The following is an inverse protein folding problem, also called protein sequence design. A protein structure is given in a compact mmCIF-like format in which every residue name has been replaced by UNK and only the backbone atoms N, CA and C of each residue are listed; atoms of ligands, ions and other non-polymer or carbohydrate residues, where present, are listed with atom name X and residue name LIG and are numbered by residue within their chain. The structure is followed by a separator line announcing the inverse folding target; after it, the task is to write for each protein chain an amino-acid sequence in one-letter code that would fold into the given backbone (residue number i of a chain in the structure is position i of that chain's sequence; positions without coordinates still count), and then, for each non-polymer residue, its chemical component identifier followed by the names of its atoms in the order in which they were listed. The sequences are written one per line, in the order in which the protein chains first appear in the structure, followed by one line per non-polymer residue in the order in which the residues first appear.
data_IF_425557882752
#
_entry.id   IF_425557882752
#
_cell.length_a   1.000
_cell.length_b   1.000
_cell.length_c   1.000
_cell.angle_alpha   90.00
_cell.angle_beta   90.00
_cell.angle_gamma   90.00
#
_symmetry.space_group_name_H-M   'P 1'
#
loop_
_entity.id
_entity.type
_entity.pdbx_description
1 polymer ?
#
# COMPACT_ATOMS: atom_id res chain seq x y z
N UNK A 1 34.62 -8.89 -9.54
CA UNK A 1 33.03 -8.94 -10.35
C UNK A 1 32.24 -10.45 -9.85
N UNK A 2 30.61 -10.55 -9.95
CA UNK A 2 30.53 -11.40 -9.69
C UNK A 2 30.41 -12.66 -10.13
N UNK A 3 30.74 -13.40 -10.05
CA UNK A 3 30.51 -14.93 -10.42
C UNK A 3 29.72 -16.03 -10.79
N UNK A 4 28.17 -14.77 -10.65
CA UNK A 4 26.83 -15.25 -11.16
C UNK A 4 26.44 -14.35 -10.92
N UNK A 5 24.75 -14.81 -11.43
CA UNK A 5 24.06 -13.43 -11.25
C UNK A 5 23.58 -13.56 -9.62
N UNK A 6 23.60 -12.02 -8.82
CA UNK A 6 22.80 -12.18 -7.62
C UNK A 6 21.94 -11.47 -7.91
N UNK A 7 20.74 -11.60 -7.09
CA UNK A 7 19.55 -10.86 -6.17
C UNK A 7 19.48 -10.36 -4.76
N UNK A 8 19.97 -8.99 -4.91
CA UNK A 8 19.96 -8.59 -3.41
C UNK A 8 18.28 -8.04 -3.08
N UNK A 9 17.42 -8.52 -2.44
CA UNK A 9 16.20 -8.34 -1.76
C UNK A 9 16.06 -7.44 -0.60
N UNK A 10 15.98 -6.24 -0.32
CA UNK A 10 15.67 -5.39 0.95
C UNK A 10 14.21 -5.37 1.10
N UNK A 11 13.67 -5.99 2.36
CA UNK A 11 12.58 -5.82 2.45
C UNK A 11 11.96 -4.49 3.46
N UNK A 12 10.75 -3.92 4.12
CA UNK A 12 10.52 -2.81 4.33
C UNK A 12 11.65 -1.77 5.00
N UNK A 13 11.94 -1.57 3.98
CA UNK A 13 13.53 -0.48 3.62
C UNK A 13 13.13 0.90 4.36
N UNK A 14 11.35 1.12 4.44
CA UNK A 14 11.31 2.58 5.43
C UNK A 14 11.45 2.41 6.58
N UNK A 15 11.70 1.16 7.09
CA UNK A 15 12.53 0.49 8.66
C UNK A 15 13.64 1.70 8.86
N UNK A 16 14.53 2.01 7.87
CA UNK A 16 15.92 2.19 7.95
C UNK A 16 15.43 3.59 7.86
N UNK A 17 16.27 4.37 9.02
CA UNK A 17 15.85 5.91 8.84
C UNK A 17 17.32 6.39 9.28
N UNK A 18 18.52 6.28 8.09
CA UNK A 18 19.64 6.59 8.30
C UNK A 18 20.00 6.79 6.67
N UNK A 19 20.25 8.31 6.97
CA UNK A 19 21.05 8.30 5.38
C UNK A 19 22.43 7.60 4.84
N UNK A 20 23.19 7.29 6.10
CA UNK A 20 24.90 6.83 5.48
C UNK A 20 23.83 5.14 5.08
N UNK A 21 22.97 4.51 4.92
CA UNK A 21 22.42 3.61 4.43
C UNK A 21 21.93 4.24 3.38
N UNK A 22 20.82 4.98 2.63
CA UNK A 22 20.55 5.20 1.60
C UNK A 22 22.07 5.73 0.30
N UNK A 23 23.49 6.45 0.98
CA UNK A 23 24.38 6.92 0.73
C UNK A 23 24.80 5.70 -0.22
N UNK A 24 24.76 4.92 0.99
CA UNK A 24 25.93 3.57 0.68
C UNK A 24 25.21 2.78 -0.38
N UNK A 25 23.68 2.31 -0.64
CA UNK A 25 22.99 2.12 -1.63
C UNK A 25 23.39 2.82 -2.87
N UNK A 26 23.00 4.13 -2.77
CA UNK A 26 23.51 4.85 -4.21
C UNK A 26 24.73 4.67 -4.73
N UNK A 27 25.77 4.65 -3.81
CA UNK A 27 27.27 4.32 -4.47
C UNK A 27 27.36 2.59 -4.81
N UNK A 28 26.68 1.63 -4.20
CA UNK A 28 26.22 0.54 -4.85
C UNK A 28 25.54 0.24 -6.38
N UNK A 29 24.70 1.35 -6.25
CA UNK A 29 23.69 1.36 -7.53
C UNK A 29 24.74 1.85 -8.93
N UNK A 30 25.07 2.64 -8.39
CA UNK A 30 26.12 3.35 -9.05
C UNK A 30 27.25 2.84 -10.03
N UNK A 31 28.01 1.78 -9.08
CA UNK A 31 29.23 1.10 -9.00
C UNK A 31 28.92 -0.13 -9.41
N UNK A 32 27.95 -0.88 -9.63
CA UNK A 32 27.09 -2.41 -9.42
C UNK A 32 27.39 -2.82 -10.48
N UNK A 33 28.16 -4.17 -10.38
CA UNK A 33 28.19 -5.02 -11.35
C UNK A 33 27.20 -5.47 -11.88
N UNK A 34 27.10 -5.68 -13.56
CA UNK A 34 25.63 -6.04 -14.08
C UNK A 34 25.16 -7.14 -14.12
N UNK A 35 25.71 -8.38 -12.95
CA UNK A 35 25.00 -9.32 -12.31
C UNK A 35 24.06 -9.25 -11.23
N UNK A 36 24.68 -8.00 -10.50
CA UNK A 36 23.50 -7.45 -9.50
C UNK A 36 22.62 -7.05 -9.67
N UNK A 37 21.49 -8.00 -9.36
CA UNK A 37 20.16 -6.52 -9.24
C UNK A 37 19.27 -6.46 -7.44
N UNK A 38 19.60 -5.57 -7.56
CA UNK A 38 18.39 -4.48 -6.44
C UNK A 38 17.24 -4.61 -6.71
N UNK A 39 16.35 -5.63 -5.72
CA UNK A 39 14.91 -5.33 -5.15
C UNK A 39 14.96 -4.46 -3.88
N UNK A 40 14.27 -3.37 -4.22
CA UNK A 40 13.82 -3.13 -2.48
C UNK A 40 11.98 -3.01 -2.33
N UNK A 41 11.49 -3.29 -1.75
CA UNK A 41 10.04 -3.27 -1.36
C UNK A 41 10.21 -2.14 0.57
N UNK A 42 9.35 -1.37 0.38
CA UNK A 42 9.00 0.07 0.84
C UNK A 42 7.54 0.85 0.72
N UNK A 43 7.22 1.35 1.91
CA UNK A 43 6.30 2.48 2.09
C UNK A 43 6.21 3.48 1.08
N UNK A 44 7.44 3.97 1.35
CA UNK A 44 7.76 5.69 1.34
C UNK A 44 8.25 5.51 -0.42
N UNK A 45 8.92 6.21 -1.13
CA UNK A 45 9.80 6.48 -2.01
C UNK A 45 11.27 6.88 -0.84
N UNK A 46 12.56 5.74 -1.44
CA UNK A 46 13.76 5.73 -0.87
C UNK A 46 14.63 7.10 -1.46
N UNK A 47 15.34 7.65 -0.75
CA UNK A 47 16.02 8.49 -0.82
C UNK A 47 17.45 8.41 -1.49
N UNK A 48 17.08 7.29 -3.22
CA UNK A 48 17.70 7.20 -3.58
C UNK A 48 17.46 8.45 -5.14
N UNK A 49 19.01 8.49 -5.96
CA UNK A 49 18.07 8.89 -7.13
C UNK A 49 17.52 8.26 -8.09
N UNK A 50 16.08 7.75 -8.07
CA UNK A 50 15.44 7.34 -8.73
C UNK A 50 14.55 7.92 -9.99
N UNK A 51 14.56 9.36 -9.97
CA UNK A 51 14.35 10.03 -11.03
C UNK A 51 15.72 9.99 -12.40
N UNK A 52 16.69 9.82 -11.70
CA UNK A 52 17.77 9.38 -13.04
C UNK A 52 18.16 7.84 -13.31
N UNK A 53 17.72 7.23 -12.28
CA UNK A 53 17.40 5.51 -12.79
C UNK A 53 16.13 5.34 -14.07
N UNK A 54 15.28 5.82 -13.42
CA UNK A 54 14.23 6.03 -14.34
C UNK A 54 14.43 6.70 -16.13
N UNK A 55 15.07 7.19 -15.77
CA UNK A 55 15.60 8.23 -16.98
C UNK A 55 16.57 7.50 -17.78
N UNK A 56 17.41 6.62 -17.28
CA UNK A 56 18.36 5.77 -17.94
C UNK A 56 17.62 4.18 -18.42
N UNK A 57 16.35 4.38 -17.85
CA UNK A 57 15.77 2.73 -18.28
C UNK A 57 16.44 2.12 -17.35
N UNK A 58 16.94 2.44 -15.97
CA UNK A 58 17.94 1.19 -14.99
C UNK A 58 17.09 1.33 -13.80
N UNK A 59 15.41 1.56 -14.18
CA UNK A 59 14.09 1.21 -12.76
C UNK A 59 13.40 0.77 -13.38
N UNK A 60 12.38 -0.41 -12.82
CA UNK A 60 11.45 -0.95 -12.93
C UNK A 60 10.47 -0.50 -11.53
N UNK A 61 9.48 -0.08 -11.55
CA UNK A 61 8.59 0.39 -10.35
C UNK A 61 7.21 0.10 -10.19
N UNK A 62 6.91 -1.15 -9.32
CA UNK A 62 5.95 -1.34 -9.44
C UNK A 62 4.96 -0.44 -7.87
N UNK A 63 4.10 0.01 -8.35
CA UNK A 63 3.16 0.76 -7.50
C UNK A 63 2.00 0.39 -6.84
N UNK A 64 1.57 0.90 -5.61
CA UNK A 64 0.04 0.48 -5.25
C UNK A 64 -1.27 0.51 -6.17
N UNK A 65 -0.90 1.74 -7.35
CA UNK A 65 -2.27 0.83 -8.93
C UNK A 65 -1.69 -0.68 -9.07
N UNK A 66 -0.54 -0.94 -9.59
CA UNK A 66 0.03 -2.01 -10.36
C UNK A 66 -0.18 -3.16 -9.17
N UNK A 67 -0.01 -3.04 -8.16
CA UNK A 67 -0.44 -4.09 -7.03
C UNK A 67 -2.12 -4.00 -6.65
N UNK A 68 -3.16 -3.75 -7.24
CA UNK A 68 -4.11 -3.09 -7.40
C UNK A 68 -4.84 -4.86 -7.78
N UNK A 69 -5.52 -5.60 -7.39
CA UNK A 69 -6.19 -6.56 -7.96
C UNK A 69 -7.42 -6.33 -8.92
N UNK A 70 -7.35 -6.78 -10.19
CA UNK A 70 -8.55 -6.65 -11.24
C UNK A 70 -9.41 -7.64 -10.58
N UNK A 71 -10.88 -7.05 -11.13
CA UNK A 71 -12.00 -7.68 -10.71
C UNK A 71 -11.97 -9.90 -11.44
N UNK A 72 -10.90 -9.73 -12.13
CA UNK A 72 -10.32 -11.28 -12.72
C UNK A 72 -9.75 -11.79 -11.20
N UNK A 73 -8.34 -11.17 -11.20
CA UNK A 73 -7.56 -11.31 -9.95
C UNK A 73 -8.12 -11.55 -8.80
N UNK A 74 -8.92 -10.73 -8.85
CA UNK A 74 -9.55 -11.16 -7.21
C UNK A 74 -10.56 -12.04 -7.28
N UNK A 75 -11.27 -12.74 -7.97
CA UNK A 75 -12.14 -13.87 -8.13
C UNK A 75 -11.57 -14.67 -8.12
N UNK A 76 -9.88 -14.85 -8.98
CA UNK A 76 -8.83 -16.19 -8.49
C UNK A 76 -8.68 -15.98 -7.47
N UNK A 77 -8.20 -14.83 -6.89
CA UNK A 77 -7.74 -15.30 -5.32
C UNK A 77 -8.86 -15.47 -4.18
N UNK A 78 -9.95 -15.21 -4.18
CA UNK A 78 -10.84 -15.37 -3.45
C UNK A 78 -11.24 -16.86 -3.88
N UNK A 79 -11.67 -16.91 -4.75
CA UNK A 79 -12.01 -18.88 -5.36
C UNK A 79 -11.21 -19.64 -5.40
N UNK A 80 -9.99 -19.55 -6.16
CA UNK A 80 -9.14 -20.86 -6.30
C UNK A 80 -7.91 -20.81 -5.28
N UNK A 81 -7.80 -19.35 -4.90
CA UNK A 81 -6.42 -19.77 -3.75
C UNK A 81 -7.53 -19.72 -2.33
N UNK A 82 -8.31 -18.68 -2.16
CA UNK A 82 -8.88 -19.14 -0.65
C UNK A 82 -10.36 -19.64 -0.91
N UNK A 83 -10.73 -20.52 -1.78
CA UNK A 83 -11.61 -21.59 -1.64
C UNK A 83 -12.87 -21.39 -1.40
N UNK A 84 -13.15 -19.91 -1.41
CA UNK A 84 -14.77 -19.34 -0.53
C UNK A 84 -15.93 -19.68 -1.93
N UNK A 85 -15.55 -19.92 -2.94
CA UNK A 85 -16.65 -20.37 -3.18
C UNK A 85 -17.66 -19.37 -3.75
N UNK A 86 -17.50 -17.86 -3.93
CA UNK A 86 -18.55 -16.66 -4.00
C UNK A 86 -18.98 -16.17 -5.64
N UNK A 87 -19.95 -16.50 -5.03
CA UNK A 87 -20.63 -15.66 -6.92
C UNK A 87 -20.08 -14.57 -7.56
N UNK A 88 -20.31 -14.50 -8.55
CA UNK A 88 -19.58 -13.21 -9.18
C UNK A 88 -19.92 -11.70 -8.74
N UNK A 89 -21.04 -11.54 -8.22
CA UNK A 89 -21.77 -10.20 -7.33
C UNK A 89 -21.30 -10.23 -6.30
N UNK A 90 -20.77 -10.94 -5.01
CA UNK A 90 -20.16 -11.05 -3.66
C UNK A 90 -18.02 -10.93 -4.33
N UNK A 91 -17.95 -11.29 -5.75
CA UNK A 91 -16.67 -10.87 -5.93
C UNK A 91 -16.75 -9.61 -6.17
N UNK A 92 -17.43 -8.87 -6.99
CA UNK A 92 -17.78 -7.62 -7.48
C UNK A 92 -17.77 -6.63 -6.44
N UNK A 93 -18.53 -7.00 -5.46
CA UNK A 93 -19.07 -6.12 -4.16
C UNK A 93 -17.69 -6.41 -3.50
N UNK A 94 -16.79 -7.02 -2.81
CA UNK A 94 -15.32 -7.13 -2.37
C UNK A 94 -14.79 -6.26 -3.08
N UNK A 95 -14.31 -6.54 -4.35
CA UNK A 95 -13.18 -5.69 -5.22
C UNK A 95 -14.08 -4.14 -5.14
N UNK A 96 -15.13 -3.69 -5.75
CA UNK A 96 -15.30 -2.68 -5.42
C UNK A 96 -15.54 -1.69 -3.74
N UNK A 97 -15.56 -2.16 -2.74
CA UNK A 97 -15.27 -1.65 -1.65
C UNK A 97 -13.73 -2.03 -1.23
N UNK A 98 -13.02 -2.50 -1.25
CA UNK A 98 -11.62 -2.55 -1.21
C UNK A 98 -10.60 -2.01 -2.45
N UNK A 99 -11.35 -1.90 -3.94
CA UNK A 99 -10.60 -1.32 -4.73
C UNK A 99 -9.68 -1.87 -5.14
N UNK A 100 -9.44 -3.22 -5.11
CA UNK A 100 -8.29 -4.34 -5.27
C UNK A 100 -7.66 -4.58 -4.19
N UNK A 101 -7.53 -3.79 -3.39
CA UNK A 101 -6.60 -3.62 -2.31
C UNK A 101 -6.39 -5.40 -1.58
N UNK A 102 -5.27 -5.55 -2.03
CA UNK A 102 -5.04 -7.14 -1.65
C UNK A 102 -4.65 -7.72 0.00
N UNK A 103 -4.71 -7.04 0.84
CA UNK A 103 -4.76 -6.94 1.99
C UNK A 103 -6.06 -7.01 2.46
N UNK A 104 -6.59 -5.91 2.32
CA UNK A 104 -8.17 -5.71 2.69
C UNK A 104 -9.15 -6.97 2.43
N UNK A 105 -8.83 -7.53 1.03
CA UNK A 105 -9.43 -8.72 0.49
C UNK A 105 -9.23 -9.93 1.03
N UNK A 106 -7.55 -9.94 1.59
CA UNK A 106 -6.99 -11.13 2.46
C UNK A 106 -7.81 -11.31 3.72
N UNK A 107 -8.53 -9.65 4.64
CA UNK A 107 -8.64 -9.78 5.68
C UNK A 107 -10.23 -10.38 5.55
N UNK A 108 -10.94 -9.88 4.37
CA UNK A 108 -12.05 -9.97 4.04
C UNK A 108 -12.77 -11.55 3.70
N UNK A 109 -11.33 -12.38 3.52
CA UNK A 109 -11.57 -13.49 2.95
C UNK A 109 -11.28 -14.48 4.08
N UNK A 110 -10.57 -14.26 5.37
CA UNK A 110 -10.36 -14.71 6.54
C UNK A 110 -11.79 -14.65 7.35
N UNK A 111 -12.17 -13.55 7.16
CA UNK A 111 -13.55 -13.32 7.67
C UNK A 111 -14.50 -14.23 7.42
N UNK A 112 -14.62 -14.53 6.13
CA UNK A 112 -15.63 -15.18 5.34
C UNK A 112 -15.01 -16.55 5.67
N UNK A 113 -13.87 -16.97 6.04
CA UNK A 113 -13.60 -18.19 6.28
C UNK A 113 -14.44 -19.16 7.47
N UNK A 114 -15.02 -20.20 7.43
CA UNK A 114 -15.12 -20.98 8.48
C UNK A 114 -17.09 -20.09 8.99
N UNK A 115 -17.21 -19.08 8.48
CA UNK A 115 -19.02 -18.57 8.58
C UNK A 115 -19.57 -18.84 7.59
N UNK A 116 -20.76 -19.51 8.28
CA UNK A 116 -22.35 -19.63 7.45
C UNK A 116 -22.83 -18.87 6.37
N UNK A 117 -22.45 -17.33 6.76
CA UNK A 117 -23.05 -16.09 6.72
C UNK A 117 -22.36 -15.45 5.67
N UNK A 118 -21.70 -15.82 4.26
CA UNK A 118 -20.70 -15.12 3.55
C UNK A 118 -21.57 -13.62 2.89
N UNK A 119 -22.61 -13.78 2.52
CA UNK A 119 -23.07 -12.81 1.91
C UNK A 119 -23.33 -11.32 2.67
N UNK A 120 -23.87 -11.89 4.38
CA UNK A 120 -24.38 -10.68 5.22
C UNK A 120 -22.82 -9.98 5.86
N UNK A 121 -21.40 -11.13 5.74
CA UNK A 121 -20.40 -10.10 6.22
C UNK A 121 -19.79 -9.55 4.73
N UNK A 122 -20.10 -10.09 3.75
CA UNK A 122 -19.31 -8.78 2.23
C UNK A 122 -20.85 -7.88 2.02
N UNK A 123 -21.73 -7.73 2.54
CA UNK A 123 -22.37 -6.37 2.64
C UNK A 123 -22.16 -5.46 3.85
N UNK A 124 -21.50 -5.93 5.24
CA UNK A 124 -21.24 -5.59 6.18
C UNK A 124 -19.39 -5.19 5.71
N UNK A 125 -19.17 -5.61 4.64
CA UNK A 125 -17.15 -5.32 4.29
C UNK A 125 -17.22 -3.92 4.47
N UNK A 126 -18.22 -2.83 4.83
CA UNK A 126 -18.17 -1.07 4.79
C UNK A 126 -17.11 -0.78 5.78
N UNK A 127 -16.43 -0.92 6.93
CA UNK A 127 -15.86 -0.19 7.45
C UNK A 127 -16.49 -1.03 9.41
N UNK A 128 -17.23 -1.73 9.64
CA UNK A 128 -17.56 -2.72 10.54
C UNK A 128 -17.29 -3.83 10.74
N UNK A 129 -15.82 -4.45 9.76
CA UNK A 129 -15.32 -5.66 10.25
C UNK A 129 -13.45 -5.70 11.07
N UNK A 130 -13.67 -6.42 12.41
CA UNK A 130 -12.99 -6.11 13.48
C UNK A 130 -11.25 -6.30 12.62
N UNK A 131 -11.68 -7.20 12.05
CA UNK A 131 -9.93 -7.62 11.39
C UNK A 131 -9.20 -6.39 10.29
N UNK A 132 -10.47 -5.59 9.49
CA UNK A 132 -9.97 -4.78 8.77
C UNK A 132 -9.69 -3.52 9.93
N UNK A 133 -10.69 -3.33 10.74
CA UNK A 133 -10.51 -2.22 11.50
C UNK A 133 -8.96 -2.24 12.26
N UNK A 134 -8.55 -3.61 12.98
CA UNK A 134 -7.28 -3.55 13.89
C UNK A 134 -6.19 -3.37 12.62
N UNK A 135 -6.17 -3.98 11.77
CA UNK A 135 -5.21 -3.38 10.41
C UNK A 135 -5.06 -1.79 9.95
N UNK A 136 -6.18 -1.26 9.29
CA UNK A 136 -6.01 0.19 9.69
C UNK A 136 -5.49 0.96 10.99
N UNK A 137 -5.68 0.21 11.89
CA UNK A 137 -5.39 1.06 13.25
C UNK A 137 -4.03 0.50 13.70
N UNK A 138 -3.61 -0.88 13.42
CA UNK A 138 -2.20 -0.99 13.81
C UNK A 138 -1.25 -0.51 13.09
N UNK A 139 -1.35 -0.64 11.35
CA UNK A 139 -0.71 -0.98 10.32
C UNK A 139 -0.24 0.71 9.65
N UNK A 140 -1.35 1.51 9.82
CA UNK A 140 -1.53 2.54 9.34
C UNK A 140 -1.62 3.88 10.17
N UNK A 141 -2.58 3.77 10.74
CA UNK A 141 -2.97 5.04 11.84
C UNK A 141 -1.87 5.20 13.09
N UNK A 142 -1.76 4.37 13.95
CA UNK A 142 -0.91 4.13 15.13
C UNK A 142 0.78 4.47 14.13
N UNK A 143 0.88 3.92 12.82
CA UNK A 143 2.80 4.17 12.70
C UNK A 143 2.76 5.62 12.17
N UNK A 144 1.57 6.69 12.29
CA UNK A 144 1.76 8.32 11.65
C UNK A 144 1.70 8.91 13.36
N UNK A 145 2.83 10.16 13.16
CA UNK A 145 2.54 11.10 14.01
C UNK A 145 0.96 11.47 14.53
N UNK A 146 1.02 12.10 15.52
CA UNK A 146 -0.34 12.52 16.21
C UNK A 146 -0.97 13.62 15.30
N UNK A 147 -0.37 14.74 14.75
CA UNK A 147 -1.11 15.51 13.86
C UNK A 147 -1.76 15.01 13.08
N UNK A 148 -0.68 13.90 12.14
CA UNK A 148 -1.50 13.21 11.11
C UNK A 148 -2.37 12.20 11.05
N UNK A 149 -2.54 11.49 12.24
CA UNK A 149 -3.83 10.74 12.83
C UNK A 149 -4.60 11.91 12.84
N UNK A 150 -4.73 12.81 13.59
CA UNK A 150 -5.73 13.60 13.35
C UNK A 150 -6.37 14.32 12.12
N UNK A 151 -5.61 14.51 11.25
CA UNK A 151 -5.87 14.99 9.95
C UNK A 151 -6.90 13.89 9.07
N UNK A 152 -5.90 12.93 9.02
CA UNK A 152 -6.62 11.72 8.43
C UNK A 152 -8.00 11.10 8.62
N UNK A 153 -7.88 11.37 10.48
CA UNK A 153 -9.57 11.07 11.36
C UNK A 153 -10.68 12.47 10.64
N UNK A 154 -9.95 13.51 10.67
CA UNK A 154 -10.88 14.41 9.94
C UNK A 154 -11.60 14.34 8.99
N UNK A 155 -10.48 14.20 7.90
CA UNK A 155 -10.83 13.90 6.68
C UNK A 155 -11.31 12.57 5.97
N UNK A 156 -11.38 11.69 6.87
CA UNK A 156 -12.23 10.15 6.31
C UNK A 156 -13.29 10.69 6.00
N UNK A 157 -14.08 11.29 6.00
CA UNK A 157 -15.58 11.33 5.71
C UNK A 157 -15.29 12.36 3.94
N UNK A 158 -14.88 12.25 3.30
CA UNK A 158 -14.53 12.83 2.33
C UNK A 158 -14.38 11.54 0.85
N UNK A 159 -14.95 11.36 0.03
CA UNK A 159 -14.70 11.18 -0.93
C UNK A 159 -13.42 11.51 -1.31
N UNK A 160 -13.45 12.93 -1.62
CA UNK A 160 -12.19 13.62 -2.64
C UNK A 160 -11.53 14.59 -1.51
N UNK A 161 -10.36 14.44 -1.84
CA UNK A 161 -9.40 15.09 -1.08
C UNK A 161 -8.73 16.81 -1.99
N UNK A 162 -9.01 17.43 -1.82
CA UNK A 162 -8.38 19.15 -2.03
C UNK A 162 -8.13 19.88 -0.66
N UNK A 163 -6.61 20.82 -0.83
CA UNK A 163 -6.28 21.13 0.46
C UNK A 163 -6.84 22.15 1.29
N UNK A 164 -7.88 23.00 0.50
CA UNK A 164 -9.30 23.87 1.13
C UNK A 164 -9.92 23.24 1.60
N UNK A 165 -10.21 21.99 1.20
CA UNK A 165 -11.42 20.68 1.77
C UNK A 165 -10.50 20.72 3.18
N UNK A 166 -9.21 20.10 2.97
CA UNK A 166 -9.06 19.54 4.34
C UNK A 166 -8.48 20.01 5.48
N UNK A 167 -8.16 22.18 5.05
CA UNK A 167 -8.04 23.24 5.43
C UNK A 167 -9.34 23.41 6.22
N UNK A 168 -10.82 23.35 5.88
CA UNK A 168 -11.94 23.96 5.90
C UNK A 168 -12.25 22.72 7.41
N UNK A 169 -12.33 21.36 6.78
CA UNK A 169 -12.56 20.11 7.96
C UNK A 169 -11.63 20.64 9.20
N UNK A 170 -10.13 20.58 9.03
CA UNK A 170 -9.10 20.42 10.12
C UNK A 170 -8.71 21.72 11.21
N UNK A 171 -8.86 22.48 9.98
CA UNK A 171 -8.75 24.47 10.64
C UNK A 171 -7.14 24.44 11.03
N UNK A 172 -6.70 23.85 9.43
CA UNK A 172 -5.35 23.74 9.37
C UNK A 172 -5.70 24.89 8.22
N UNK A 173 -3.84 25.50 7.61
CA UNK A 173 -3.91 25.91 6.45
C UNK A 173 -2.61 25.35 5.89
N UNK A 174 -2.49 23.86 6.43
CA UNK A 174 -1.21 22.83 5.60
C UNK A 174 -1.94 21.89 4.84
N UNK A 175 -3.11 21.87 4.73
CA UNK A 175 -3.68 20.74 3.98
C UNK A 175 -2.96 20.29 2.83
N UNK A 176 -2.99 21.45 1.75
CA UNK A 176 -2.22 20.94 0.50
C UNK A 176 -0.96 20.03 0.58
N UNK A 177 -0.07 20.81 1.33
CA UNK A 177 1.50 20.18 1.93
C UNK A 177 1.18 19.03 2.89
N UNK A 178 0.52 18.72 3.68
CA UNK A 178 -0.01 17.31 4.24
C UNK A 178 -0.71 16.72 3.54
N UNK A 179 -1.17 16.46 2.51
CA UNK A 179 -1.64 15.91 1.63
C UNK A 179 -0.46 15.13 0.13
N UNK A 180 0.30 16.07 -0.03
CA UNK A 180 1.82 16.09 -0.49
C UNK A 180 2.28 14.87 0.21
N UNK A 181 2.94 15.02 1.58
CA UNK A 181 3.21 13.61 2.18
C UNK A 181 2.49 12.74 2.57
N UNK A 182 1.42 12.59 2.58
CA UNK A 182 0.64 11.37 2.60
C UNK A 182 1.03 10.87 1.12
N UNK A 183 0.47 11.01 0.08
CA UNK A 183 1.22 10.71 -1.30
C UNK A 183 2.71 10.53 -1.56
N UNK A 184 3.40 10.71 -0.71
CA UNK A 184 5.08 10.09 -0.82
C UNK A 184 4.86 9.16 0.16
N UNK A 185 4.48 9.20 1.33
CA UNK A 185 4.38 7.89 2.47
C UNK A 185 3.34 6.83 2.00
N UNK A 186 2.72 6.93 0.57
CA UNK A 186 1.83 5.98 -0.21
C UNK A 186 0.48 5.50 0.88
N UNK A 187 0.01 6.53 1.56
CA UNK A 187 -0.84 6.77 2.41
C UNK A 187 -2.46 7.13 1.77
#
# INVERSE_FOLDING_TARGET
TLPAPLMLVLDDYHLINAEPVDQALTFLLEHAPPQLRLVIATRDDPQLPLARLRARGQLNELRALDLRFSLTETGQFLNQAMRLNLSPEAIATLEARTEGWIAGLQLAAISIQGNADAEMLIQSFAGSHRFVIDYLLEEVLEQQPAPLQAFLLKTAVLDRFTGDLCDALTGRDDGRETLAELERANL
#
